data_IF_578227018118
#
_entry.id   IF_578227018118
#
_cell.length_a   1.000
_cell.length_b   1.000
_cell.length_c   1.000
_cell.angle_alpha   90.00
_cell.angle_beta   90.00
_cell.angle_gamma   90.00
#
_symmetry.space_group_name_H-M   'P 1'
#
loop_
_entity.id
_entity.type
_entity.pdbx_description
1 polymer ?
#
# COMPACT_ATOMS: atom_id res chain seq x y z
N UNK A 1 -35.33 11.53 -10.35
CA UNK A 1 -33.86 11.95 -10.44
C UNK A 1 -33.74 13.57 -10.38
N UNK A 2 -33.26 13.93 -9.32
CA UNK A 2 -32.77 15.37 -9.17
C UNK A 2 -31.78 16.27 -9.51
N UNK A 3 -30.82 17.06 -10.07
CA UNK A 3 -29.64 17.39 -10.32
C UNK A 3 -28.41 17.01 -9.52
N UNK A 4 -28.78 16.76 -8.01
CA UNK A 4 -27.65 17.00 -7.60
C UNK A 4 -27.61 14.95 -8.01
N UNK A 5 -28.50 13.97 -7.75
CA UNK A 5 -28.09 12.76 -7.70
C UNK A 5 -27.00 12.57 -9.06
N UNK A 6 -27.57 13.37 -10.37
CA UNK A 6 -26.60 13.48 -11.90
C UNK A 6 -25.01 13.63 -11.22
N UNK A 7 -24.58 14.78 -10.59
CA UNK A 7 -23.38 15.22 -9.93
C UNK A 7 -23.13 13.73 -9.35
N UNK A 8 -23.19 13.74 -7.93
CA UNK A 8 -23.15 12.52 -7.34
C UNK A 8 -22.44 10.74 -7.97
N UNK A 9 -23.37 10.34 -9.13
CA UNK A 9 -23.17 9.54 -10.04
C UNK A 9 -22.34 9.47 -11.35
N UNK A 10 -21.92 10.99 -11.38
CA UNK A 10 -20.50 11.22 -12.57
C UNK A 10 -19.26 11.37 -11.53
N UNK A 11 -19.28 11.43 -10.55
CA UNK A 11 -18.31 11.53 -9.46
C UNK A 11 -17.57 10.06 -9.34
N UNK A 12 -19.19 9.26 -9.03
CA UNK A 12 -18.48 7.85 -8.65
C UNK A 12 -18.28 7.56 -9.72
N UNK A 13 -18.91 7.29 -11.09
CA UNK A 13 -19.17 6.35 -12.11
C UNK A 13 -17.99 6.99 -13.03
N UNK A 14 -18.18 8.12 -13.42
CA UNK A 14 -16.98 9.04 -14.22
C UNK A 14 -17.99 9.17 -15.01
N UNK A 15 -17.16 9.54 -16.23
CA UNK A 15 -18.17 10.34 -17.50
C UNK A 15 -19.39 9.32 -18.95
N UNK A 16 -18.37 8.33 -18.76
CA UNK A 16 -19.01 6.85 -19.18
C UNK A 16 -18.64 5.68 -19.12
N UNK A 17 -19.67 4.57 -19.27
CA UNK A 17 -20.84 4.86 -19.60
C UNK A 17 -21.74 5.01 -18.49
N UNK A 18 -22.43 6.60 -18.91
CA UNK A 18 -23.35 7.03 -17.98
C UNK A 18 -24.62 6.17 -17.86
N UNK A 19 -25.31 5.97 -16.67
CA UNK A 19 -26.22 5.16 -16.39
C UNK A 19 -28.07 5.69 -16.91
N UNK A 20 -28.41 4.83 -17.28
CA UNK A 20 -29.84 5.14 -18.44
C UNK A 20 -30.94 5.98 -17.28
N UNK A 21 -30.86 5.73 -16.15
CA UNK A 21 -31.70 6.79 -15.31
C UNK A 21 -30.98 8.38 -15.45
N UNK A 22 -29.31 8.87 -15.44
CA UNK A 22 -28.62 10.05 -15.80
C UNK A 22 -29.31 10.35 -16.93
N UNK A 23 -29.22 9.16 -18.11
CA UNK A 23 -29.50 9.58 -19.40
C UNK A 23 -30.65 10.19 -19.69
N UNK A 24 -32.03 9.31 -18.92
CA UNK A 24 -33.39 10.24 -19.03
C UNK A 24 -33.35 11.29 -18.60
N UNK A 25 -32.84 11.75 -17.36
CA UNK A 25 -33.03 13.13 -16.84
C UNK A 25 -31.98 14.20 -17.71
N UNK A 26 -30.69 13.79 -18.40
CA UNK A 26 -30.70 14.87 -19.27
C UNK A 26 -30.77 15.14 -20.18
N UNK A 27 -31.94 14.14 -20.83
CA UNK A 27 -33.00 14.57 -22.40
C UNK A 27 -33.88 15.73 -21.75
N UNK A 28 -34.26 15.95 -20.35
CA UNK A 28 -35.22 16.94 -19.40
C UNK A 28 -34.24 18.35 -19.04
N UNK A 29 -33.59 18.12 -18.88
CA UNK A 29 -32.70 19.19 -17.64
C UNK A 29 -31.64 19.59 -18.62
N UNK A 30 -31.35 21.03 -18.72
CA UNK A 30 -30.78 21.61 -19.49
C UNK A 30 -29.20 21.75 -18.68
N UNK A 31 -29.58 22.38 -17.53
CA UNK A 31 -28.28 22.62 -16.84
C UNK A 31 -27.49 21.44 -16.94
N UNK A 32 -27.97 19.88 -16.25
CA UNK A 32 -27.27 18.90 -16.08
C UNK A 32 -26.64 18.31 -17.71
N UNK A 33 -27.12 18.43 -18.57
CA UNK A 33 -26.58 18.32 -19.89
C UNK A 33 -25.60 19.73 -19.87
N UNK A 34 -25.24 20.85 -19.93
CA UNK A 34 -24.05 21.75 -20.06
C UNK A 34 -23.09 21.48 -19.08
N UNK A 35 -23.32 20.89 -18.08
CA UNK A 35 -22.47 20.27 -16.81
C UNK A 35 -21.54 19.00 -17.36
N UNK A 36 -22.59 18.01 -18.13
CA UNK A 36 -21.93 16.89 -18.30
C UNK A 36 -21.09 17.44 -19.97
N UNK A 37 -21.26 18.54 -20.41
CA UNK A 37 -20.26 18.62 -21.43
C UNK A 37 -19.49 19.42 -21.48
N UNK A 38 -19.27 20.54 -20.56
CA UNK A 38 -18.27 20.90 -20.18
C UNK A 38 -17.15 19.75 -19.46
N UNK A 39 -17.85 19.33 -18.79
CA UNK A 39 -16.93 17.31 -18.47
C UNK A 39 -16.07 17.05 -18.98
N UNK A 40 -17.11 16.93 -20.89
CA UNK A 40 -16.80 15.96 -21.71
C UNK A 40 -15.60 16.82 -22.28
N UNK A 41 -15.77 18.32 -22.73
CA UNK A 41 -14.98 19.11 -23.64
C UNK A 41 -13.45 19.17 -22.67
N UNK A 42 -13.34 19.28 -21.31
CA UNK A 42 -12.03 19.04 -20.49
C UNK A 42 -11.34 17.56 -20.78
N UNK A 43 -11.97 16.60 -20.61
CA UNK A 43 -11.40 15.12 -21.38
C UNK A 43 -10.79 15.12 -22.26
N UNK A 44 -11.82 15.75 -23.13
CA UNK A 44 -11.63 15.48 -24.87
C UNK A 44 -10.05 16.35 -24.86
N UNK A 45 -10.24 17.66 -24.44
CA UNK A 45 -8.55 18.33 -24.33
C UNK A 45 -7.79 17.32 -23.93
N UNK A 46 -7.90 16.81 -22.30
CA UNK A 46 -6.51 16.30 -21.72
C UNK A 46 -6.22 15.16 -22.61
N UNK A 47 -7.23 14.44 -23.18
CA UNK A 47 -7.10 13.41 -24.44
C UNK A 47 -6.10 13.66 -25.32
N UNK A 48 -6.24 14.74 -26.02
CA UNK A 48 -4.95 15.97 -26.72
C UNK A 48 -3.87 16.20 -26.99
N UNK A 49 -3.65 16.28 -24.80
CA UNK A 49 -2.23 16.87 -24.56
C UNK A 49 -1.41 15.37 -25.24
N UNK A 50 0.01 15.78 -25.22
CA UNK A 50 0.73 14.42 -25.55
C UNK A 50 1.01 13.88 -24.81
N UNK A 51 1.38 12.35 -24.98
CA UNK A 51 0.90 11.69 -23.92
C UNK A 51 2.37 11.34 -23.09
N UNK A 52 3.47 11.85 -23.78
CA UNK A 52 5.14 12.50 -23.07
C UNK A 52 5.18 13.45 -23.48
N UNK A 53 5.34 14.10 -22.35
CA UNK A 53 6.04 15.63 -21.85
C UNK A 53 7.48 14.98 -21.42
N UNK A 54 8.84 15.10 -22.61
CA UNK A 54 9.56 15.03 -21.97
C UNK A 54 10.25 15.92 -20.88
N UNK A 55 10.86 15.16 -19.54
CA UNK A 55 11.26 15.92 -18.61
C UNK A 55 12.54 16.19 -19.23
N UNK A 56 13.13 17.91 -18.87
CA UNK A 56 14.18 18.50 -19.22
C UNK A 56 15.06 17.68 -18.04
N UNK A 57 16.22 17.18 -19.33
CA UNK A 57 17.17 16.59 -19.23
C UNK A 57 18.32 16.63 -17.74
N UNK A 58 18.04 18.09 -17.40
CA UNK A 58 18.65 17.86 -16.05
C UNK A 58 18.23 17.22 -14.99
N UNK A 59 16.80 16.94 -15.41
CA UNK A 59 15.91 16.18 -14.02
C UNK A 59 16.55 14.79 -14.46
N UNK A 60 16.81 13.64 -15.64
CA UNK A 60 17.35 12.52 -15.60
C UNK A 60 18.86 12.54 -15.15
N UNK A 61 19.54 13.42 -15.84
CA UNK A 61 20.79 14.18 -15.16
C UNK A 61 20.83 13.95 -13.43
N UNK A 62 20.43 14.78 -12.55
CA UNK A 62 20.44 14.32 -11.05
C UNK A 62 19.32 13.75 -10.80
N UNK A 63 18.40 13.00 -11.35
CA UNK A 63 18.08 11.31 -11.11
C UNK A 63 19.12 10.02 -11.48
N UNK A 64 19.81 10.18 -11.96
CA UNK A 64 20.54 9.49 -12.35
C UNK A 64 21.77 9.58 -11.63
N UNK A 65 22.23 10.53 -10.99
CA UNK A 65 23.38 10.97 -9.71
C UNK A 65 22.92 10.58 -8.74
N UNK A 66 21.57 10.63 -8.29
CA UNK A 66 21.26 10.66 -7.26
C UNK A 66 20.77 8.51 -6.98
N UNK A 67 20.73 7.91 -8.10
CA UNK A 67 20.84 6.56 -8.12
C UNK A 67 22.14 5.76 -7.54
N UNK A 68 23.25 6.63 -8.56
CA UNK A 68 24.51 6.24 -8.20
C UNK A 68 25.23 6.26 -6.77
N UNK A 69 24.53 7.56 -6.15
CA UNK A 69 24.97 7.95 -5.26
C UNK A 69 24.28 6.57 -3.70
N UNK A 70 23.12 6.33 -4.39
CA UNK A 70 22.25 5.08 -3.22
C UNK A 70 22.91 4.15 -3.99
N UNK A 71 23.62 4.07 -5.00
CA UNK A 71 24.25 2.44 -5.04
C UNK A 71 23.26 1.60 -5.83
N UNK A 72 22.06 2.34 -6.40
CA UNK A 72 21.12 1.20 -7.11
C UNK A 72 21.56 0.48 -8.34
N UNK A 73 22.50 2.20 -9.34
CA UNK A 73 22.71 2.14 -10.39
C UNK A 73 24.68 1.76 -10.46
N UNK A 74 24.92 0.78 -10.55
CA UNK A 74 26.56 0.62 -10.33
C UNK A 74 26.80 0.51 -12.22
N UNK A 75 27.85 1.27 -12.32
CA UNK A 75 28.87 1.35 -13.27
C UNK A 75 28.95 -0.23 -13.92
N UNK A 76 28.97 -0.58 -15.18
CA UNK A 76 29.00 -1.95 -14.78
C UNK A 76 30.77 -2.09 -15.47
N UNK A 77 31.48 -2.20 -14.11
CA UNK A 77 32.79 -2.81 -14.18
C UNK A 77 32.75 -3.35 -15.59
N UNK A 78 33.74 -2.98 -16.32
CA UNK A 78 34.21 -3.84 -17.52
C UNK A 78 34.69 -5.33 -17.20
N UNK A 79 34.05 -5.97 -16.95
CA UNK A 79 34.60 -8.26 -16.12
C UNK A 79 33.84 -8.55 -17.83
N UNK A 80 34.98 -9.10 -18.20
CA UNK A 80 34.75 -10.07 -19.22
C UNK A 80 33.57 -10.99 -19.15
N UNK A 81 32.42 -11.23 -20.32
CA UNK A 81 30.98 -11.73 -19.99
C UNK A 81 31.06 -13.41 -19.60
N UNK A 82 29.68 -13.86 -18.35
CA UNK A 82 29.73 -14.70 -19.04
C UNK A 82 28.03 -14.85 -19.41
N UNK A 83 27.44 -15.49 -20.45
CA UNK A 83 26.56 -16.16 -20.77
C UNK A 83 25.19 -15.38 -20.15
N UNK A 84 24.32 -15.00 -21.45
CA UNK A 84 23.32 -14.58 -21.57
C UNK A 84 21.73 -15.54 -21.20
N UNK A 85 21.91 -15.80 -19.33
CA UNK A 85 21.03 -16.12 -19.17
C UNK A 85 19.59 -15.52 -19.20
N UNK A 86 18.44 -15.71 -19.75
CA UNK A 86 17.31 -15.93 -19.80
C UNK A 86 16.24 -15.94 -18.78
N UNK A 87 16.71 -14.63 -17.99
CA UNK A 87 15.78 -14.60 -16.79
C UNK A 87 13.93 -14.35 -17.17
N UNK A 88 13.73 -13.60 -18.13
CA UNK A 88 12.30 -13.79 -18.89
C UNK A 88 11.90 -15.09 -19.05
N UNK A 89 12.31 -15.74 -19.62
CA UNK A 89 11.40 -17.31 -19.34
C UNK A 89 10.94 -18.06 -18.43
N UNK A 90 11.56 -17.88 -17.26
CA UNK A 90 10.55 -18.32 -15.89
C UNK A 90 9.56 -17.15 -15.41
N UNK A 91 9.97 -16.41 -15.83
CA UNK A 91 8.62 -15.02 -15.39
C UNK A 91 7.03 -15.42 -15.90
N UNK A 92 7.07 -15.85 -17.04
CA UNK A 92 6.07 -16.22 -17.94
C UNK A 92 5.78 -17.67 -17.52
N UNK A 93 6.41 -18.58 -16.88
CA UNK A 93 5.68 -19.83 -16.47
C UNK A 93 4.85 -20.06 -15.21
N UNK A 94 4.98 -19.06 -14.16
CA UNK A 94 4.90 -19.02 -13.22
C UNK A 94 3.63 -18.07 -13.21
N UNK A 95 3.28 -17.50 -14.03
CA UNK A 95 1.71 -16.90 -14.01
C UNK A 95 0.45 -17.97 -14.86
N UNK A 96 0.97 -19.10 -15.31
CA UNK A 96 0.11 -20.16 -16.22
C UNK A 96 -0.26 -21.03 -15.34
N UNK A 97 -0.20 -21.37 -14.19
CA UNK A 97 -0.35 -22.28 -13.13
C UNK A 97 -1.15 -22.10 -11.92
N UNK A 98 -1.98 -21.45 -11.96
CA UNK A 98 -2.74 -20.86 -10.88
C UNK A 98 -4.66 -20.71 -11.51
N UNK A 99 -4.88 -22.11 -11.85
CA UNK A 99 -5.81 -22.18 -12.41
C UNK A 99 -6.99 -23.55 -11.79
N UNK A 100 -6.40 -24.20 -10.71
CA UNK A 100 -7.20 -25.20 -9.79
C UNK A 100 -6.70 -25.27 -8.64
N UNK A 101 -7.24 -24.44 -7.62
CA UNK A 101 -7.33 -24.60 -6.21
C UNK A 101 -8.37 -23.66 -5.52
N UNK A 102 -9.35 -23.43 -6.16
CA UNK A 102 -10.17 -22.39 -4.97
C UNK A 102 -11.74 -23.33 -4.45
N UNK A 103 -11.52 -24.09 -3.75
CA UNK A 103 -13.22 -24.46 -3.32
C UNK A 103 -12.95 -24.88 -2.21
N UNK A 104 -11.72 -24.72 -1.16
CA UNK A 104 -12.04 -25.41 0.24
C UNK A 104 -11.68 -24.02 0.98
N UNK A 105 -11.15 -22.84 0.94
CA UNK A 105 -11.33 -21.70 1.64
C UNK A 105 -12.30 -21.14 2.08
N UNK A 106 -13.32 -20.85 1.30
CA UNK A 106 -14.61 -20.07 1.04
C UNK A 106 -15.76 -20.49 2.49
N UNK A 107 -15.33 -21.37 2.62
CA UNK A 107 -15.99 -22.68 3.68
C UNK A 107 -15.94 -22.26 5.26
N UNK A 108 -14.32 -22.00 5.11
CA UNK A 108 -13.89 -21.61 6.59
C UNK A 108 -14.13 -20.23 7.15
N UNK A 109 -14.25 -19.28 6.22
CA UNK A 109 -14.47 -18.06 6.27
C UNK A 109 -15.72 -17.43 6.90
N UNK A 110 -16.64 -18.21 6.06
CA UNK A 110 -18.36 -18.30 6.72
C UNK A 110 -18.60 -18.59 8.21
N UNK A 111 -17.94 -19.82 8.83
CA UNK A 111 -18.36 -20.51 9.84
C UNK A 111 -17.20 -19.45 10.59
N UNK A 112 -16.04 -18.72 10.72
CA UNK A 112 -15.31 -17.60 11.75
C UNK A 112 -16.32 -16.43 11.92
N UNK A 113 -17.00 -16.02 10.93
CA UNK A 113 -17.64 -15.17 10.63
C UNK A 113 -19.46 -15.04 11.81
N UNK A 114 -19.38 -16.16 12.02
CA UNK A 114 -20.78 -16.23 12.19
C UNK A 114 -20.70 -16.34 14.30
N UNK A 115 -19.19 -16.56 14.67
CA UNK A 115 -19.12 -16.90 16.03
C UNK A 115 -18.43 -16.11 17.13
N UNK A 116 -18.39 -14.73 15.82
CA UNK A 116 -17.84 -13.34 16.23
C UNK A 116 -19.15 -12.53 16.88
N UNK A 117 -19.70 -12.90 15.84
CA UNK A 117 -21.02 -11.72 16.36
C UNK A 117 -22.32 -11.84 17.63
N UNK A 118 -21.70 -13.61 18.16
CA UNK A 118 -22.70 -14.23 19.14
C UNK A 118 -21.61 -13.84 20.65
N UNK A 119 -20.03 -13.22 20.46
CA UNK A 119 -19.22 -13.63 22.11
C UNK A 119 -19.38 -11.39 22.47
N UNK A 120 -20.17 -10.62 21.75
CA UNK A 120 -20.52 -9.12 21.77
C UNK A 120 -21.43 -8.45 22.96
N UNK A 121 -21.39 -9.10 23.54
CA UNK A 121 -22.61 -8.64 24.74
C UNK A 121 -22.53 -9.38 26.06
N UNK A 122 -21.32 -8.96 26.70
CA UNK A 122 -20.96 -8.63 27.62
C UNK A 122 -19.55 -8.31 28.56
N UNK A 123 -20.11 -7.20 29.28
CA UNK A 123 -19.81 -6.55 30.63
C UNK A 123 -18.71 -5.16 30.40
N UNK A 124 -18.99 -4.09 30.66
CA UNK A 124 -18.61 -2.92 30.97
C UNK A 124 -17.82 -3.01 32.20
N UNK A 125 -17.30 -1.52 32.61
CA UNK A 125 -16.17 -1.09 33.69
C UNK A 125 -15.28 -1.53 34.51
N UNK A 126 -14.26 -1.44 34.56
CA UNK A 126 -13.79 -0.05 35.24
C UNK A 126 -12.25 0.32 35.06
N UNK A 127 -11.96 1.87 35.32
CA UNK A 127 -11.07 2.07 35.26
C UNK A 127 -10.62 2.57 37.29
N UNK A 128 -9.22 2.34 37.26
CA UNK A 128 -8.89 3.65 37.70
C UNK A 128 -7.42 4.37 37.47
N UNK A 129 -6.77 5.52 37.99
CA UNK A 129 -6.57 6.88 37.61
C UNK A 129 -5.01 6.30 37.60
N UNK A 130 -4.33 7.19 36.48
CA UNK A 130 -2.69 7.50 36.39
C UNK A 130 -1.56 7.49 37.28
N UNK A 131 -0.51 6.62 36.65
CA UNK A 131 0.87 6.94 37.05
C UNK A 131 1.57 7.02 35.75
N UNK A 132 2.24 8.48 35.76
CA UNK A 132 2.76 8.51 34.65
C UNK A 132 3.73 8.31 33.96
N UNK A 133 3.71 7.66 32.88
CA UNK A 133 5.07 7.28 31.84
C UNK A 133 4.65 8.28 30.76
N UNK A 134 5.15 9.11 30.79
CA UNK A 134 5.40 10.24 29.02
C UNK A 134 5.48 8.95 28.02
N UNK A 135 4.77 7.98 27.68
CA UNK A 135 4.64 7.52 26.53
C UNK A 135 3.45 8.65 25.25
N UNK A 136 4.46 8.67 24.40
CA UNK A 136 3.89 10.04 23.58
C UNK A 136 2.34 9.02 22.96
N UNK A 137 1.27 9.67 23.46
CA UNK A 137 -0.04 9.49 23.29
C UNK A 137 -0.54 10.04 22.00
N UNK A 138 0.18 9.34 20.69
CA UNK A 138 -0.11 9.54 19.43
C UNK A 138 -0.81 8.08 18.86
N UNK A 139 -1.55 8.77 18.16
CA UNK A 139 -2.50 7.57 17.23
C UNK A 139 -1.61 6.28 16.93
N UNK A 140 -0.68 6.17 16.91
CA UNK A 140 -0.11 4.76 16.59
C UNK A 140 0.39 4.40 17.81
N UNK A 141 0.70 4.51 18.97
CA UNK A 141 1.26 4.45 20.41
C UNK A 141 1.14 2.75 20.59
N UNK A 142 -0.62 2.43 20.29
CA UNK A 142 -0.77 0.74 20.42
C UNK A 142 0.29 0.18 19.48
N UNK A 143 -0.28 0.53 18.20
CA UNK A 143 0.58 -0.22 16.86
C UNK A 143 2.25 -0.68 16.98
N UNK A 144 2.87 0.56 17.28
CA UNK A 144 4.57 0.48 17.61
C UNK A 144 4.68 -0.63 18.90
N UNK A 145 3.72 -0.44 19.84
CA UNK A 145 3.99 -1.63 21.23
C UNK A 145 3.84 -3.58 20.62
N UNK A 146 2.59 -2.97 19.62
CA UNK A 146 2.26 -5.04 18.91
C UNK A 146 3.60 -5.07 18.28
N UNK A 147 4.05 -4.05 17.60
CA UNK A 147 4.82 -4.61 15.79
C UNK A 147 5.89 -4.76 16.90
N UNK A 148 6.96 -3.82 17.90
CA UNK A 148 7.59 -3.88 18.61
C UNK A 148 8.01 -5.72 19.31
N UNK A 149 6.50 -6.18 19.53
CA UNK A 149 7.02 -7.17 20.53
C UNK A 149 6.95 -8.53 19.50
N UNK A 150 6.33 -8.32 18.32
CA UNK A 150 6.40 -9.48 16.91
C UNK A 150 7.67 -9.62 16.50
N UNK A 151 8.62 -8.39 16.32
CA UNK A 151 10.08 -8.02 15.65
C UNK A 151 11.11 -9.07 16.09
N UNK A 152 11.07 -9.29 17.57
CA UNK A 152 12.32 -10.51 17.57
C UNK A 152 12.00 -11.59 17.89
N UNK A 153 10.85 -12.12 17.49
CA UNK A 153 10.12 -12.98 17.21
C UNK A 153 10.50 -13.57 16.08
N UNK A 154 9.74 -12.51 14.77
CA UNK A 154 10.17 -12.82 13.57
C UNK A 154 11.89 -12.76 13.51
N UNK A 155 12.42 -11.80 13.90
CA UNK A 155 13.81 -11.75 13.81
C UNK A 155 14.52 -13.54 14.13
N UNK A 156 14.43 -13.83 14.94
CA UNK A 156 14.71 -15.20 15.74
C UNK A 156 14.44 -16.07 15.33
N UNK A 157 13.58 -16.11 14.23
CA UNK A 157 12.76 -17.55 13.11
C UNK A 157 13.67 -17.46 12.34
N UNK A 158 14.03 -16.19 11.46
CA UNK A 158 14.86 -15.82 10.31
C UNK A 158 16.32 -16.46 10.69
N UNK A 159 17.03 -15.97 12.02
CA UNK A 159 18.45 -16.67 12.39
C UNK A 159 18.64 -17.68 12.28
N UNK A 160 17.22 -18.92 12.41
CA UNK A 160 18.04 -20.13 12.19
C UNK A 160 17.46 -20.64 10.85
N UNK A 161 17.27 -19.59 9.86
CA UNK A 161 17.60 -19.68 8.18
C UNK A 161 18.34 -19.42 7.51
N UNK A 162 19.75 -19.95 7.09
CA UNK A 162 20.84 -18.86 6.10
C UNK A 162 20.43 -18.58 4.59
N UNK A 163 18.68 -18.83 4.30
CA UNK A 163 18.58 -18.19 2.75
C UNK A 163 19.18 -16.98 2.65
N UNK A 164 19.67 -16.49 0.72
CA UNK A 164 19.89 -15.39 0.52
C UNK A 164 18.99 -14.48 0.62
N UNK A 165 17.61 -15.10 0.47
CA UNK A 165 16.36 -13.91 0.63
C UNK A 165 15.80 -13.67 2.42
N UNK A 166 16.47 -14.34 3.30
CA UNK A 166 16.24 -14.01 4.48
C UNK A 166 17.53 -12.73 5.41
N UNK A 167 18.28 -12.55 4.40
CA UNK A 167 19.35 -11.61 4.30
C UNK A 167 18.43 -10.04 3.59
N UNK A 168 17.81 -10.16 2.64
CA UNK A 168 17.07 -9.25 1.61
C UNK A 168 16.05 -8.85 2.61
N UNK A 169 15.52 -9.80 3.54
CA UNK A 169 14.02 -9.98 4.10
C UNK A 169 14.44 -8.37 5.03
N UNK A 170 15.77 -8.97 6.05
CA UNK A 170 16.08 -8.67 7.11
C UNK A 170 17.00 -7.02 6.68
N UNK A 171 17.15 -6.62 5.44
CA UNK A 171 17.34 -5.48 5.66
C UNK A 171 16.01 -4.48 4.37
N UNK A 172 15.12 -4.83 4.23
CA UNK A 172 14.05 -4.56 3.75
C UNK A 172 13.62 -4.10 5.09
N UNK A 173 13.46 -5.16 5.98
CA UNK A 173 12.79 -4.34 7.39
C UNK A 173 13.84 -3.31 8.34
N UNK A 174 14.84 -3.80 7.70
CA UNK A 174 15.15 -2.21 8.59
C UNK A 174 15.50 -1.33 7.96
N UNK A 175 15.20 -0.67 6.85
CA UNK A 175 15.03 0.13 5.58
C UNK A 175 13.18 0.50 6.35
N UNK A 176 12.45 -0.37 6.33
CA UNK A 176 11.51 0.36 7.06
C UNK A 176 11.25 1.01 8.40
N UNK A 177 12.37 0.23 9.17
CA UNK A 177 12.50 0.60 10.50
C UNK A 177 12.99 1.74 10.87
N UNK A 178 14.01 2.05 9.80
CA UNK A 178 14.87 3.73 9.60
C UNK A 178 13.35 4.70 9.20
N UNK A 179 13.07 4.16 8.14
CA UNK A 179 11.79 5.32 7.76
C UNK A 179 10.63 5.42 8.95
N UNK A 180 10.30 4.21 9.69
CA UNK A 180 9.06 5.06 10.88
C UNK A 180 10.12 5.58 11.94
N UNK A 181 11.14 5.91 11.76
CA UNK A 181 11.86 6.58 13.20
C UNK A 181 11.91 7.92 12.51
N UNK A 182 12.01 8.17 11.13
CA UNK A 182 12.29 9.31 10.25
C UNK A 182 10.75 9.95 10.50
N UNK A 183 9.88 9.30 10.53
CA UNK A 183 8.43 9.88 10.52
C UNK A 183 8.03 10.18 11.84
N UNK A 184 8.45 9.39 12.64
CA UNK A 184 8.51 9.75 14.11
C UNK A 184 8.62 10.87 14.66
N UNK A 185 9.88 11.21 14.27
CA UNK A 185 10.87 12.66 14.77
C UNK A 185 10.09 13.63 14.15
N UNK A 186 9.55 13.48 12.63
CA UNK A 186 9.07 14.69 11.57
C UNK A 186 7.68 14.86 12.80
N UNK A 187 6.98 13.75 13.25
CA UNK A 187 5.33 14.29 13.76
C UNK A 187 5.89 14.82 15.41
N UNK A 188 7.21 14.66 15.75
CA UNK A 188 7.43 15.05 17.24
C UNK A 188 8.20 16.53 17.01
N UNK A 189 8.39 16.97 15.93
CA UNK A 189 8.89 18.03 15.62
C UNK A 189 7.35 19.27 15.33
N UNK A 190 6.52 18.30 14.25
CA UNK A 190 5.34 18.85 13.86
C UNK A 190 4.21 17.94 14.30
N UNK A 191 3.76 18.34 15.26
CA UNK A 191 2.60 17.32 15.83
C UNK A 191 0.93 17.34 14.34
N UNK A 192 0.88 18.42 13.50
CA UNK A 192 -0.14 18.49 12.80
C UNK A 192 0.63 18.45 11.43
N UNK A 193 1.35 17.48 11.17
CA UNK A 193 1.77 16.95 9.97
C UNK A 193 0.75 16.18 9.32
N UNK A 194 -0.07 16.31 8.61
CA UNK A 194 -1.52 14.80 8.25
C UNK A 194 -0.60 14.16 7.14
N UNK A 195 0.55 14.41 6.71
CA UNK A 195 1.33 13.60 5.33
C UNK A 195 2.22 12.65 6.39
N UNK A 196 2.91 12.97 6.78
CA UNK A 196 3.69 12.62 8.16
C UNK A 196 3.13 11.72 8.80
N UNK A 197 1.73 11.49 9.13
CA UNK A 197 0.58 10.42 10.15
C UNK A 197 0.24 9.53 8.99
N UNK A 198 0.17 9.88 7.75
CA UNK A 198 -0.24 8.79 6.89
C UNK A 198 0.66 8.03 6.01
N UNK A 199 2.01 8.88 6.23
CA UNK A 199 3.14 7.65 5.91
C UNK A 199 3.49 6.92 6.95
N UNK A 200 3.50 7.27 8.18
CA UNK A 200 3.81 6.57 9.45
C UNK A 200 2.41 5.50 9.05
N UNK A 201 1.53 5.82 9.23
CA UNK A 201 0.14 4.52 9.05
C UNK A 201 0.57 3.76 8.05
N UNK A 202 1.13 3.73 6.52
CA UNK A 202 1.10 2.96 5.82
C UNK A 202 2.72 2.48 5.86
N UNK A 203 3.94 2.85 6.74
CA UNK A 203 5.53 2.31 7.11
C UNK A 203 4.38 1.28 8.31
N UNK A 204 4.10 1.40 9.25
CA UNK A 204 3.67 0.16 9.85
C UNK A 204 3.06 -0.78 9.46
N UNK A 205 1.82 -0.53 8.47
CA UNK A 205 1.00 -1.84 8.06
C UNK A 205 2.07 -2.59 6.85
N UNK A 206 3.14 -1.69 6.68
CA UNK A 206 4.13 -2.40 5.81
C UNK A 206 4.91 -3.54 6.42
N UNK A 207 5.17 -2.81 7.51
CA UNK A 207 6.03 -3.75 8.59
C UNK A 207 5.82 -4.64 9.11
N UNK A 208 3.72 -4.53 9.30
CA UNK A 208 3.11 -6.15 10.11
C UNK A 208 3.08 -7.18 8.71
N UNK A 209 3.05 -6.94 7.34
CA UNK A 209 3.10 -7.47 6.24
C UNK A 209 4.40 -8.27 6.32
N UNK A 210 5.53 -7.52 6.05
CA UNK A 210 6.87 -8.01 6.79
C UNK A 210 7.20 -9.37 7.56
N UNK A 211 6.50 -8.79 8.88
CA UNK A 211 6.28 -9.38 9.83
C UNK A 211 5.37 -10.71 9.69
N UNK A 212 4.39 -10.54 9.18
CA UNK A 212 3.96 -12.08 8.90
C UNK A 212 4.64 -12.87 7.83
N UNK A 213 5.07 -12.06 6.46
CA UNK A 213 5.63 -12.97 5.42
C UNK A 213 7.10 -13.51 6.23
N UNK A 214 7.54 -12.82 7.59
CA UNK A 214 8.59 -13.82 7.82
C UNK A 214 8.51 -15.36 8.47
N UNK A 215 7.22 -15.07 9.48
CA UNK A 215 6.73 -15.79 10.33
C UNK A 215 6.13 -16.91 9.80
N UNK A 216 5.57 -16.83 8.53
CA UNK A 216 4.51 -17.80 7.80
C UNK A 216 5.89 -18.84 7.47
N UNK A 217 6.79 -18.35 6.78
CA UNK A 217 7.91 -18.43 5.95
C UNK A 217 9.00 -19.64 7.12
N UNK A 218 9.32 -18.80 8.50
CA UNK A 218 9.50 -19.81 9.47
C UNK A 218 9.13 -20.62 9.86
N UNK A 219 8.08 -20.92 9.92
CA UNK A 219 7.35 -22.37 10.20
C UNK A 219 6.78 -23.14 8.82
N UNK A 220 7.27 -23.09 8.00
CA UNK A 220 7.43 -23.96 6.61
C UNK A 220 8.27 -24.89 7.19
N UNK A 221 9.61 -24.45 7.86
CA UNK A 221 10.75 -25.16 7.91
C UNK A 221 10.77 -26.23 8.88
N UNK A 222 9.83 -26.56 9.35
CA UNK A 222 9.78 -27.41 10.37
C UNK A 222 8.69 -28.56 10.07
#
# INVERSE_FOLDING_TARGET
>A
MHCKDVESVVEQEGLAPLPKEVNTHLAECRECRNYIADLTSIVDVARKMPSEIAPPDRIWISIRAQLEREGIIKEPALVPAPEHISWWHGFSEFFRSRALATATVGLLIIAAGFLQLRTDNGSGRNAPPMQDTVIASGPFAATRIVLNEQEPLARGIILASTSPVDTSLRENLQTVDDFIADCERRLNDAPQDDLAREYLSNAYQQKAELLSAMMDRGGSVN
#
